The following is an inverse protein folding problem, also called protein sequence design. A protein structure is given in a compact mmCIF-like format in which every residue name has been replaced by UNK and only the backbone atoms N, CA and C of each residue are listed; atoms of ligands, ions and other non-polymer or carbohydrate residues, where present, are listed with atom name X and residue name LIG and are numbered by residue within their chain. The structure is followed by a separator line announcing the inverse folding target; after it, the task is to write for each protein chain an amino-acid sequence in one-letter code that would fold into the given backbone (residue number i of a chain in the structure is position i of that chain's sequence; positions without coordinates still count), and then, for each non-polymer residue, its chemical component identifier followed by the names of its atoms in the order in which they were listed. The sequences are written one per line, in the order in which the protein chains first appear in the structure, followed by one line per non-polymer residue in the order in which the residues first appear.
data_IF_961842430515
#
_entry.id   IF_961842430515
#
_cell.length_a   1.000
_cell.length_b   1.000
_cell.length_c   1.000
_cell.angle_alpha   90.00
_cell.angle_beta   90.00
_cell.angle_gamma   90.00
#
_symmetry.space_group_name_H-M   'P 1'
#
loop_
_entity.id
_entity.type
_entity.pdbx_description
1 polymer ?
#
# COMPACT_ATOMS: atom_id res chain seq x y z
N UNK A 1 6.90 1.26 17.17
CA UNK A 1 6.89 2.22 17.88
C UNK A 1 5.68 1.91 18.03
N UNK A 2 4.13 3.02 18.10
CA UNK A 2 3.19 2.97 17.79
C UNK A 2 3.00 4.69 16.93
N UNK A 3 3.18 4.58 15.53
CA UNK A 3 3.31 5.39 14.37
C UNK A 3 1.76 6.32 14.32
N UNK A 4 0.78 5.50 14.08
CA UNK A 4 -0.48 6.29 14.06
C UNK A 4 -1.71 6.51 15.00
N UNK A 5 -0.98 5.85 16.69
CA UNK A 5 -1.09 5.91 17.64
C UNK A 5 -2.93 5.13 17.83
N UNK A 6 -3.20 3.97 17.12
CA UNK A 6 -4.33 3.23 17.25
C UNK A 6 -3.86 2.63 18.39
N UNK A 7 -3.27 1.77 19.46
CA UNK A 7 -2.93 1.24 20.29
C UNK A 7 -2.35 -0.32 19.75
N UNK A 8 -2.17 -0.59 18.17
CA UNK A 8 -0.69 -1.26 17.64
C UNK A 8 0.40 -1.11 17.82
N UNK A 9 1.14 -1.84 17.65
CA UNK A 9 3.12 -1.47 17.80
C UNK A 9 3.33 -1.60 16.68
N UNK A 10 3.79 -1.01 16.10
CA UNK A 10 4.71 -1.40 14.48
C UNK A 10 5.03 -2.49 14.36
N UNK A 11 5.94 -3.45 15.34
CA UNK A 11 6.28 -4.49 15.20
C UNK A 11 5.08 -5.61 14.70
N UNK A 12 3.94 -5.15 15.06
CA UNK A 12 2.68 -6.34 14.76
C UNK A 12 1.43 -5.67 13.81
N UNK A 13 1.78 -4.13 13.61
CA UNK A 13 0.65 -3.75 12.84
C UNK A 13 1.12 -3.96 11.67
N UNK A 14 0.13 -3.85 10.61
CA UNK A 14 0.40 -4.02 9.42
C UNK A 14 0.53 -3.28 8.16
N UNK A 15 -0.13 -1.91 8.81
CA UNK A 15 0.13 -0.37 8.12
C UNK A 15 -0.18 0.52 9.30
N UNK A 16 1.63 0.85 9.21
CA UNK A 16 2.33 1.24 10.23
C UNK A 16 1.99 2.99 10.64
N UNK A 17 1.31 3.22 9.55
CA UNK A 17 1.09 4.65 8.96
C UNK A 17 -0.79 5.13 9.11
N UNK A 18 -1.22 4.14 8.98
CA UNK A 18 -3.23 3.96 8.84
C UNK A 18 -3.76 4.56 7.65
N UNK A 19 -2.74 4.97 6.94
CA UNK A 19 -3.30 5.42 5.06
C UNK A 19 -3.96 4.42 4.34
N UNK A 20 -4.08 3.30 4.72
CA UNK A 20 -4.94 2.02 4.00
C UNK A 20 -3.75 1.43 3.34
N UNK A 21 -2.51 1.45 3.14
CA UNK A 21 -1.96 0.68 2.19
C UNK A 21 -0.67 -0.02 3.29
N UNK A 22 -0.45 -1.30 2.67
CA UNK A 22 0.53 -2.12 4.66
C UNK A 22 1.98 -2.10 3.77
N UNK A 23 2.27 -1.60 4.91
CA UNK A 23 3.68 -1.77 4.90
C UNK A 23 4.79 -2.57 3.94
N UNK A 24 4.29 -3.81 3.53
CA UNK A 24 5.13 -4.31 2.42
C UNK A 24 4.58 -3.89 0.98
N UNK A 25 3.57 -3.58 0.90
CA UNK A 25 3.20 -2.69 -0.38
C UNK A 25 3.95 -1.50 -0.27
N UNK A 26 3.94 -0.57 0.22
CA UNK A 26 4.68 0.53 0.68
C UNK A 26 5.91 0.22 0.10
N UNK A 27 6.89 -0.30 1.09
CA UNK A 27 8.38 -1.08 0.69
C UNK A 27 8.29 -1.43 -0.84
N UNK A 28 7.86 -1.65 -1.32
CA UNK A 28 7.38 -2.48 -2.66
C UNK A 28 7.76 -1.15 -3.90
N UNK A 29 6.31 -0.42 -3.81
CA UNK A 29 6.25 0.90 -3.96
C UNK A 29 7.18 2.07 -4.01
N UNK A 30 7.94 1.91 -2.80
CA UNK A 30 9.14 3.05 -2.14
C UNK A 30 8.01 4.16 -1.98
N UNK A 31 6.96 4.12 -1.12
CA UNK A 31 6.45 4.83 -0.59
C UNK A 31 7.15 4.37 1.20
N UNK A 32 6.85 5.58 2.18
CA UNK A 32 7.22 5.02 3.63
C UNK A 32 6.27 4.76 4.73
N UNK A 33 6.67 3.55 4.95
CA UNK A 33 5.64 2.35 5.85
C UNK A 33 5.04 3.37 7.51
N UNK A 34 5.89 4.82 7.52
CA UNK A 34 5.65 5.48 9.16
C UNK A 34 5.41 6.82 8.57
N UNK A 35 4.89 7.24 7.21
CA UNK A 35 4.51 8.24 6.60
C UNK A 35 3.54 8.32 5.98
N UNK A 36 2.13 8.74 5.96
CA UNK A 36 1.11 8.29 5.25
C UNK A 36 0.81 10.11 3.98
N UNK A 37 1.71 10.12 3.80
CA UNK A 37 1.95 11.20 2.79
C UNK A 37 3.47 11.47 2.56
N UNK A 38 4.09 10.28 1.65
CA UNK A 38 5.50 10.13 1.45
C UNK A 38 6.02 11.29 0.30
N UNK A 39 4.70 11.72 -0.14
CA UNK A 39 5.97 12.99 -1.53
C UNK A 39 5.53 14.53 -0.63
N UNK A 40 4.34 14.85 0.72
CA UNK A 40 4.14 15.67 1.14
C UNK A 40 3.36 16.47 -0.04
N UNK A 41 2.87 15.99 -0.87
CA UNK A 41 1.07 16.50 -1.54
C UNK A 41 0.50 16.98 -1.06
N UNK A 42 0.07 16.48 -0.02
CA UNK A 42 -1.18 16.85 0.87
C UNK A 42 -2.63 15.62 0.54
N UNK A 43 -2.30 14.33 -0.46
CA UNK A 43 -2.94 13.42 -1.00
C UNK A 43 -2.22 12.28 0.30
N UNK A 44 -3.01 11.21 0.64
CA UNK A 44 -2.44 10.58 1.46
C UNK A 44 -1.78 8.77 0.32
N UNK A 45 -0.74 8.21 0.96
CA UNK A 45 0.00 7.40 -0.07
C UNK A 45 -1.11 6.30 -0.38
N UNK A 46 -1.83 6.12 0.38
CA UNK A 46 -3.38 5.13 0.11
C UNK A 46 -4.48 5.65 -0.79
N UNK A 47 -4.76 7.18 -0.73
CA UNK A 47 -5.33 7.98 -1.28
C UNK A 47 -4.73 8.31 -3.28
N UNK A 48 -3.58 7.77 -3.34
CA UNK A 48 -2.35 8.11 -4.47
C UNK A 48 -2.75 7.12 -5.33
N UNK A 49 -2.42 6.84 -6.83
CA UNK A 49 -2.61 6.31 -8.21
C UNK A 49 -1.82 5.65 -8.72
N UNK A 50 -0.40 5.46 -7.97
CA UNK A 50 0.69 5.33 -8.31
C UNK A 50 1.31 4.85 -10.18
N UNK A 51 0.09 3.98 -10.09
CA UNK A 51 0.42 3.13 -11.69
C UNK A 51 -0.40 3.77 -12.31
N UNK A 52 -0.97 5.35 -12.12
CA UNK A 52 -2.17 5.39 -13.30
C UNK A 52 -3.42 4.55 -13.94
N UNK A 53 -3.45 3.26 -13.00
CA UNK A 53 -4.92 2.59 -13.52
C UNK A 53 -6.20 2.91 -13.39
N UNK A 54 -6.26 3.89 -12.48
CA UNK A 54 -7.64 4.60 -12.20
C UNK A 54 -8.63 3.98 -10.72
N UNK A 55 -7.40 2.94 -10.06
CA UNK A 55 -7.51 2.99 -8.83
C UNK A 55 -6.80 3.34 -7.62
N UNK A 56 -7.47 3.31 -6.42
CA UNK A 56 -5.81 4.02 -5.35
C UNK A 56 -5.42 2.67 -4.48
N UNK A 57 -4.18 3.10 -3.99
CA UNK A 57 -3.23 2.30 -3.74
C UNK A 57 -4.12 1.45 -2.68
N UNK A 58 -4.72 2.24 -2.01
CA UNK A 58 -5.73 1.71 -0.76
C UNK A 58 -7.04 0.51 -1.06
N UNK A 59 -7.30 0.70 -2.78
CA UNK A 59 -8.06 -0.14 -3.08
C UNK A 59 -7.15 -1.51 -4.08
N UNK A 60 -6.22 -1.33 -4.14
CA UNK A 60 -5.00 -1.92 -4.52
C UNK A 60 -4.47 -3.12 -3.55
N UNK A 61 -4.25 -2.72 -2.16
CA UNK A 61 -3.52 -2.98 -1.02
C UNK A 61 -4.82 -3.77 -0.48
N UNK A 62 -4.07 -4.36 0.71
CA UNK A 62 -5.01 -5.07 1.83
C UNK A 62 -4.09 -4.63 3.38
N UNK A 63 -4.67 -3.53 3.57
CA UNK A 63 -4.01 -2.67 5.34
C UNK A 63 -3.86 -4.04 6.02
N UNK A 64 -4.83 -5.00 6.53
CA UNK A 64 -4.78 -5.95 7.44
C UNK A 64 -3.82 -7.39 6.71
N UNK A 65 -3.29 -7.12 5.55
CA UNK A 65 -1.90 -8.04 5.29
C UNK A 65 -0.70 -7.72 5.32
N UNK A 66 0.17 -8.70 6.24
CA UNK A 66 1.30 -8.66 6.23
C UNK A 66 1.96 -9.41 5.51
N UNK A 67 1.57 -9.08 4.03
CA UNK A 67 2.23 -9.63 2.71
C UNK A 67 2.01 -8.89 1.68
N UNK A 68 3.09 -8.34 0.79
CA UNK A 68 2.81 -7.55 -0.29
C UNK A 68 1.45 -8.08 -1.29
N UNK A 69 0.45 -7.37 -1.90
CA UNK A 69 -0.60 -7.68 -2.55
C UNK A 69 -0.40 -7.85 -3.87
N UNK A 70 -0.38 -9.09 -4.15
CA UNK A 70 0.32 -9.66 -5.64
C UNK A 70 -0.75 -10.85 -6.70
N UNK A 71 -2.56 -9.92 -6.64
CA UNK A 71 -3.18 -10.56 -7.24
C UNK A 71 -3.08 -11.97 -8.77
N UNK A 72 -2.14 -11.08 -9.06
CA UNK A 72 -1.80 -11.83 -10.60
C UNK A 72 -0.65 -13.06 -9.93
N UNK A 73 0.22 -12.77 -9.14
CA UNK A 73 1.16 -13.64 -9.14
C UNK A 73 2.71 -13.56 -10.20
N UNK A 74 2.76 -12.06 -10.59
CA UNK A 74 3.88 -12.12 -11.09
C UNK A 74 5.10 -11.06 -10.34
N UNK A 75 4.57 -11.18 -9.26
CA UNK A 75 5.50 -10.83 -8.35
C UNK A 75 5.98 -9.28 -8.50
N UNK A 76 4.94 -8.54 -8.67
CA UNK A 76 4.84 -7.08 -8.58
C UNK A 76 3.44 -6.94 -7.39
N UNK A 77 3.62 -5.74 -6.54
CA UNK A 77 2.64 -5.44 -5.64
C UNK A 77 1.67 -4.84 -7.06
N UNK A 78 0.37 -4.88 -6.91
CA UNK A 78 -0.68 -4.19 -7.11
C UNK A 78 -0.75 -2.63 -7.53
N UNK A 79 -0.18 -1.96 -6.16
CA UNK A 79 0.05 -1.21 -6.07
C UNK A 79 0.99 -0.08 -6.93
N UNK A 80 1.41 -1.09 -7.80
CA UNK A 80 2.50 -0.30 -8.75
C UNK A 80 2.22 -1.31 -10.22
N UNK A 81 1.32 -2.47 -10.31
CA UNK A 81 1.28 -3.16 -11.29
C UNK A 81 -0.64 -2.65 -12.12
N UNK A 82 -0.36 -1.69 -12.74
CA UNK A 82 -1.79 -1.00 -13.67
C UNK A 82 -2.33 -2.25 -14.06
N UNK A 83 -3.91 -2.33 -12.84
CA UNK A 83 -4.36 -3.26 -13.12
C UNK A 83 -4.56 -4.83 -14.00
N UNK A 84 -3.99 -5.70 -13.47
CA UNK A 84 -4.63 -7.01 -14.72
C UNK A 84 -3.96 -6.98 -15.58
N UNK A 85 -2.86 -6.80 -16.52
CA UNK A 85 -2.17 -6.43 -17.69
C UNK A 85 -2.39 -7.44 -18.87
N UNK A 86 -2.50 -9.06 -18.11
CA UNK A 86 -3.49 -10.10 -18.41
C UNK A 86 -3.73 -11.45 -17.91
N UNK A 87 -4.55 -11.22 -17.43
CA UNK A 87 -5.17 -12.59 -17.01
C UNK A 87 -7.16 -12.78 -17.61
N UNK A 88 -7.54 -11.99 -17.96
CA UNK A 88 -9.17 -12.23 -18.60
C UNK A 88 -9.10 -13.30 -19.63
N UNK A 89 -8.64 -14.82 -19.00
CA UNK A 89 -8.87 -15.99 -19.84
C UNK A 89 -10.41 -16.58 -20.13
#
# INVERSE_FOLDING_TARGET
ADTDGDGITDDVDTDDDNDGVNDSDEDASNLDPKNNDTDGNGVTDGEEDEDNDGYTNDEESDDNSSTMTDKDNDGVSDVVDPADADSDA
#
